data_IF_710769565642
#
_entry.id   IF_710769565642
#
_cell.length_a   1.000
_cell.length_b   1.000
_cell.length_c   1.000
_cell.angle_alpha   90.00
_cell.angle_beta   90.00
_cell.angle_gamma   90.00
#
_symmetry.space_group_name_H-M   'P 1'
#
loop_
_entity.id
_entity.type
_entity.pdbx_description
1 polymer ?
#
# COMPACT_ATOMS: atom_id res chain seq x y z
N UNK A 1 -25.00 -4.13 -35.72
CA UNK A 1 -24.22 -4.11 -34.23
C UNK A 1 -24.98 -4.71 -33.63
N UNK A 2 -24.10 -6.10 -32.87
CA UNK A 2 -24.30 -6.58 -31.60
C UNK A 2 -23.78 -5.83 -30.64
N UNK A 3 -25.41 -5.66 -29.62
CA UNK A 3 -25.46 -5.23 -28.66
C UNK A 3 -23.99 -5.57 -27.85
N UNK A 4 -23.43 -4.88 -27.24
CA UNK A 4 -22.72 -5.68 -26.34
C UNK A 4 -23.71 -5.71 -24.85
N UNK A 5 -23.60 -7.00 -24.21
CA UNK A 5 -24.17 -7.35 -23.19
C UNK A 5 -23.50 -6.24 -22.06
N UNK A 6 -24.99 -5.75 -21.08
CA UNK A 6 -24.64 -5.09 -20.38
C UNK A 6 -23.67 -5.86 -19.21
N UNK A 7 -22.45 -4.92 -18.86
CA UNK A 7 -21.32 -5.72 -17.91
C UNK A 7 -21.90 -6.46 -17.12
N UNK A 8 -22.76 -5.90 -16.17
CA UNK A 8 -23.36 -6.87 -15.06
C UNK A 8 -23.91 -8.67 -15.66
N UNK A 9 -24.26 -8.43 -16.83
CA UNK A 9 -24.76 -9.67 -17.11
C UNK A 9 -23.72 -10.53 -18.17
N UNK A 10 -22.68 -9.91 -18.95
CA UNK A 10 -21.93 -10.43 -18.92
C UNK A 10 -20.75 -10.91 -17.88
N UNK A 11 -20.58 -10.95 -16.61
CA UNK A 11 -19.69 -10.98 -15.71
C UNK A 11 -20.43 -12.39 -14.84
N UNK A 12 -21.85 -12.30 -14.53
CA UNK A 12 -22.83 -13.27 -14.22
C UNK A 12 -22.58 -14.30 -15.12
N UNK A 13 -23.14 -13.93 -16.56
CA UNK A 13 -23.28 -15.02 -17.27
C UNK A 13 -21.96 -15.86 -17.17
N UNK A 14 -20.71 -15.57 -17.38
CA UNK A 14 -19.53 -16.01 -17.06
C UNK A 14 -19.32 -16.66 -15.75
N UNK A 15 -19.46 -16.04 -14.54
CA UNK A 15 -19.28 -16.89 -13.14
C UNK A 15 -20.20 -18.19 -13.40
N UNK A 16 -21.38 -18.31 -13.75
CA UNK A 16 -22.34 -19.40 -13.60
C UNK A 16 -21.65 -20.60 -14.70
N UNK A 17 -21.39 -19.87 -15.57
CA UNK A 17 -20.33 -21.21 -16.73
C UNK A 17 -18.90 -21.41 -15.53
N UNK A 18 -18.48 -20.89 -14.97
CA UNK A 18 -16.94 -20.96 -14.82
C UNK A 18 -17.07 -22.03 -13.62
N UNK A 19 -18.60 -21.71 -12.49
CA UNK A 19 -18.91 -22.43 -11.77
C UNK A 19 -19.89 -23.72 -11.81
N UNK A 20 -20.36 -23.88 -13.28
CA UNK A 20 -21.23 -24.92 -13.43
C UNK A 20 -22.73 -24.65 -12.32
N UNK A 21 -23.24 -23.42 -12.48
CA UNK A 21 -24.38 -22.94 -11.85
C UNK A 21 -24.81 -22.61 -11.80
N UNK A 22 -26.12 -22.66 -12.70
CA UNK A 22 -27.05 -21.42 -13.65
C UNK A 22 -28.03 -20.65 -12.44
N UNK A 23 -28.01 -21.05 -11.42
CA UNK A 23 -29.09 -20.46 -10.07
C UNK A 23 -28.12 -19.43 -8.79
N UNK A 24 -26.93 -19.21 -9.71
CA UNK A 24 -25.93 -18.63 -8.98
C UNK A 24 -26.23 -17.34 -8.87
N UNK A 25 -26.27 -16.37 -7.99
CA UNK A 25 -26.35 -14.62 -7.74
C UNK A 25 -24.88 -14.04 -7.50
N UNK A 26 -24.55 -13.24 -7.94
CA UNK A 26 -23.29 -11.97 -7.22
C UNK A 26 -23.41 -10.97 -6.48
N UNK A 27 -23.01 -10.73 -5.31
CA UNK A 27 -22.90 -9.33 -4.48
C UNK A 27 -22.02 -8.71 -4.63
N UNK A 28 -21.91 -7.39 -4.80
CA UNK A 28 -21.08 -6.40 -4.62
C UNK A 28 -19.88 -6.67 -3.16
N UNK A 29 -19.10 -7.26 -3.51
CA UNK A 29 -18.16 -7.40 -2.41
C UNK A 29 -17.02 -5.91 -1.71
N UNK A 30 -16.67 -5.37 -2.61
CA UNK A 30 -15.90 -4.79 -2.09
C UNK A 30 -15.79 -3.25 -3.62
N UNK A 31 -15.19 -2.13 -4.04
CA UNK A 31 -15.10 -1.02 -5.22
C UNK A 31 -13.59 -0.92 -4.34
N UNK A 32 -12.72 -1.40 -5.71
CA UNK A 32 -11.20 -0.79 -5.24
C UNK A 32 -11.01 0.88 -5.56
N UNK A 33 -10.29 1.17 -5.39
CA UNK A 33 -9.95 2.12 -5.75
C UNK A 33 -9.57 2.26 -6.95
N UNK A 34 -9.34 1.77 -7.51
CA UNK A 34 -9.21 1.58 -9.30
C UNK A 34 -10.71 1.30 -10.21
N UNK A 35 -10.55 0.69 -11.40
CA UNK A 35 -11.64 0.84 -12.62
C UNK A 35 -12.25 -1.10 -11.97
N UNK A 36 -11.23 -1.59 -10.91
CA UNK A 36 -11.96 -2.90 -10.37
C UNK A 36 -12.86 -3.04 -9.96
N UNK A 37 -13.63 -3.99 -9.89
CA UNK A 37 -15.06 -4.51 -8.24
C UNK A 37 -14.73 -5.91 -8.56
N UNK A 38 -15.34 -5.63 -7.52
CA UNK A 38 -15.04 -7.29 -6.72
C UNK A 38 -16.74 -7.96 -6.53
N UNK A 39 -17.11 -8.64 -6.67
CA UNK A 39 -18.22 -9.36 -6.59
C UNK A 39 -18.47 -11.12 -5.98
N UNK A 40 -18.95 -11.01 -4.83
CA UNK A 40 -18.88 -12.57 -4.00
C UNK A 40 -20.48 -13.40 -4.45
N UNK A 41 -19.65 -14.76 -4.22
CA UNK A 41 -20.70 -15.57 -4.58
C UNK A 41 -20.16 -16.59 -3.79
N UNK A 42 -21.34 -17.78 -3.43
CA UNK A 42 -20.96 -18.84 -2.40
C UNK A 42 -21.21 -20.08 -3.40
N UNK A 43 -20.41 -20.83 -4.07
CA UNK A 43 -21.00 -22.51 -4.55
C UNK A 43 -20.37 -23.47 -3.93
N UNK A 44 -21.27 -24.39 -3.55
CA UNK A 44 -20.53 -25.97 -3.12
C UNK A 44 -20.52 -25.54 -1.75
N UNK A 45 -21.02 -24.23 -1.10
CA UNK A 45 -20.14 -24.43 0.88
C UNK A 45 -18.58 -23.50 0.74
N UNK A 46 -18.29 -23.32 -0.72
CA UNK A 46 -16.86 -22.44 -0.25
C UNK A 46 -17.33 -20.57 -1.12
N UNK A 47 -16.88 -19.62 -0.61
CA UNK A 47 -16.95 -18.13 -1.26
C UNK A 47 -16.36 -18.42 -2.62
N UNK A 48 -16.89 -17.47 -3.44
CA UNK A 48 -15.83 -16.81 -4.39
C UNK A 48 -15.73 -15.34 -5.07
N UNK A 49 -14.69 -14.90 -5.30
CA UNK A 49 -14.49 -13.30 -6.06
C UNK A 49 -14.51 -13.75 -7.09
N UNK A 50 -15.24 -12.86 -8.23
CA UNK A 50 -15.60 -12.40 -9.18
C UNK A 50 -14.45 -10.93 -9.25
N UNK A 51 -13.40 -10.88 -9.98
CA UNK A 51 -12.76 -9.49 -10.01
C UNK A 51 -13.14 -9.44 -11.79
N UNK A 52 -13.27 -8.31 -11.37
CA UNK A 52 -13.47 -7.28 -12.73
C UNK A 52 -13.06 -6.51 -13.13
N UNK A 53 -11.74 -6.71 -14.21
CA UNK A 53 -11.51 -6.07 -14.97
C UNK A 53 -11.88 -5.05 -16.12
N UNK A 54 -12.53 -3.90 -16.54
CA UNK A 54 -13.07 -4.00 -17.68
C UNK A 54 -11.73 -3.59 -18.72
N UNK A 55 -11.19 -3.86 -19.80
CA UNK A 55 -10.35 -4.49 -19.94
C UNK A 55 -9.55 -3.27 -21.16
N UNK A 56 -10.83 -1.97 -21.77
CA UNK A 56 -10.84 -0.72 -21.97
C UNK A 56 -9.96 -0.01 -20.80
N UNK A 57 -9.95 -0.39 -19.30
CA UNK A 57 -9.93 0.48 -18.56
C UNK A 57 -8.66 -0.25 -17.26
N UNK A 58 -8.60 -1.20 -17.22
CA UNK A 58 -7.78 -2.39 -16.89
C UNK A 58 -7.44 -3.70 -16.70
N UNK A 59 -6.12 -3.95 -17.11
CA UNK A 59 -5.53 -5.40 -17.60
C UNK A 59 -5.17 -5.76 -16.08
N UNK A 60 -5.60 -7.14 -16.15
CA UNK A 60 -5.28 -7.86 -14.68
C UNK A 60 -4.13 -8.83 -14.97
N UNK A 61 -3.59 -9.03 -16.13
CA UNK A 61 -2.21 -9.53 -16.38
C UNK A 61 -1.09 -9.53 -14.55
N UNK A 62 -0.75 -8.25 -15.00
CA UNK A 62 0.07 -7.81 -13.08
C UNK A 62 -0.71 -8.59 -12.31
N UNK A 63 -1.77 -8.25 -12.26
CA UNK A 63 -2.59 -8.93 -11.08
C UNK A 63 -1.92 -10.56 -10.48
N UNK A 64 -2.43 -11.10 -11.75
CA UNK A 64 -2.10 -12.70 -11.82
C UNK A 64 -0.52 -12.93 -12.03
N UNK A 65 0.24 -12.09 -12.73
CA UNK A 65 1.79 -12.38 -12.52
C UNK A 65 2.35 -12.48 -10.75
N UNK A 66 2.23 -11.24 -10.08
CA UNK A 66 2.62 -11.09 -8.82
C UNK A 66 1.76 -12.08 -7.83
N UNK A 67 0.48 -12.47 -7.91
CA UNK A 67 -0.30 -13.24 -7.79
C UNK A 67 0.73 -14.61 -7.45
N UNK A 68 0.96 -15.09 -8.86
CA UNK A 68 1.24 -16.29 -8.84
C UNK A 68 2.73 -16.33 -8.32
N UNK A 69 3.66 -15.06 -8.27
CA UNK A 69 5.03 -15.15 -7.74
C UNK A 69 4.93 -15.44 -5.98
N UNK A 70 3.58 -14.33 -5.30
CA UNK A 70 3.70 -14.72 -4.06
C UNK A 70 3.25 -16.28 -3.75
N UNK A 71 1.98 -16.96 -4.67
CA UNK A 71 2.18 -17.95 -4.10
C UNK A 71 2.67 -18.94 -4.34
N UNK A 72 3.73 -19.08 -5.40
CA UNK A 72 5.28 -19.87 -5.29
C UNK A 72 6.07 -19.84 -3.76
N UNK A 73 6.01 -18.33 -3.43
CA UNK A 73 6.75 -18.02 -2.18
C UNK A 73 6.37 -19.12 -1.05
N UNK A 74 5.27 -19.53 -1.44
CA UNK A 74 4.08 -19.96 -0.27
C UNK A 74 3.64 -18.76 0.90
N UNK A 75 3.30 -17.76 0.05
CA UNK A 75 2.53 -16.54 0.75
C UNK A 75 0.83 -17.17 0.40
N UNK A 76 -0.38 -16.59 1.44
CA UNK A 76 -1.43 -17.04 1.32
C UNK A 76 -2.15 -15.54 0.60
N UNK A 77 -2.06 -15.44 -0.82
CA UNK A 77 -2.79 -14.90 -1.76
C UNK A 77 -4.32 -15.52 -2.33
N UNK A 78 -4.92 -14.75 -3.45
CA UNK A 78 -5.97 -15.15 -3.60
C UNK A 78 -5.68 -16.57 -4.29
N UNK A 79 -6.18 -17.62 -4.66
CA UNK A 79 -5.96 -18.72 -5.45
C UNK A 79 -6.93 -18.30 -6.56
N UNK A 80 -6.48 -18.62 -7.69
CA UNK A 80 -7.16 -18.16 -9.16
C UNK A 80 -8.15 -19.52 -9.58
N UNK A 81 -8.89 -19.87 -9.63
CA UNK A 81 -9.78 -21.07 -10.26
C UNK A 81 -10.36 -20.90 -11.80
N UNK A 82 -10.14 -19.66 -12.17
CA UNK A 82 -10.98 -19.39 -14.06
C UNK A 82 -10.34 -17.89 -13.80
N UNK A 83 -10.12 -17.81 -15.40
CA UNK A 83 -9.75 -16.57 -16.05
C UNK A 83 -10.49 -16.60 -17.50
N UNK A 84 -10.78 -15.41 -17.98
CA UNK A 84 -11.39 -15.34 -18.85
C UNK A 84 -10.43 -13.63 -19.33
N UNK A 85 -9.49 -13.69 -19.82
CA UNK A 85 -8.23 -11.87 -20.19
C UNK A 85 -8.92 -11.31 -21.12
N UNK A 86 -9.62 -11.94 -22.42
CA UNK A 86 -10.35 -10.67 -22.99
C UNK A 86 -11.00 -10.30 -22.87
N UNK A 87 -11.86 -10.65 -21.72
CA UNK A 87 -13.31 -10.09 -21.09
C UNK A 87 -12.46 -9.47 -19.89
N UNK A 88 -11.67 -9.73 -18.99
CA UNK A 88 -11.03 -9.11 -18.04
C UNK A 88 -11.77 -9.86 -16.82
N UNK A 89 -12.47 -11.04 -16.98
CA UNK A 89 -12.90 -11.27 -15.42
C UNK A 89 -11.78 -12.51 -15.00
N UNK A 90 -11.82 -12.75 -13.80
CA UNK A 90 -10.83 -13.54 -12.79
C UNK A 90 -12.07 -14.24 -11.59
N UNK A 91 -12.37 -15.25 -11.53
CA UNK A 91 -12.71 -16.18 -10.45
C UNK A 91 -11.68 -16.85 -9.35
N UNK A 92 -11.44 -15.93 -8.58
CA UNK A 92 -10.59 -16.20 -6.85
C UNK A 92 -11.22 -16.46 -5.63
N UNK A 93 -10.35 -17.07 -5.40
CA UNK A 93 -10.64 -17.59 -3.45
C UNK A 93 -10.99 -16.00 -3.05
N UNK A 94 -11.57 -16.70 -1.93
CA UNK A 94 -12.81 -15.90 -1.48
C UNK A 94 -11.40 -16.29 0.36
N UNK A 95 -10.75 -14.86 0.24
CA UNK A 95 -10.10 -14.89 1.66
C UNK A 95 -10.84 -14.75 3.21
N UNK A 96 -12.03 -14.11 2.46
CA UNK A 96 -12.93 -13.64 3.65
C UNK A 96 -13.25 -12.35 3.58
N UNK A 97 -13.66 -11.51 4.73
CA UNK A 97 -13.84 -10.52 4.93
C UNK A 97 -13.47 -9.09 6.09
N UNK A 98 -12.82 -10.43 7.24
CA UNK A 98 -11.84 -9.80 8.38
C UNK A 98 -10.67 -8.98 8.19
N UNK A 99 -10.50 -8.27 8.01
CA UNK A 99 -9.52 -7.13 7.83
C UNK A 99 -8.81 -6.55 8.83
N UNK A 100 -7.15 -7.01 9.16
CA UNK A 100 -6.52 -6.39 10.53
C UNK A 100 -7.12 -5.54 11.14
N UNK A 101 -6.82 -4.14 10.25
CA UNK A 101 -7.01 -2.92 10.59
C UNK A 101 -8.45 -2.96 11.71
N UNK A 102 -9.74 -3.86 11.83
CA UNK A 102 -11.14 -3.47 12.55
C UNK A 102 -10.41 -4.50 13.85
N UNK A 103 -9.96 -5.54 14.03
CA UNK A 103 -9.14 -6.47 14.97
C UNK A 103 -7.84 -6.45 15.75
N UNK A 104 -7.18 -4.85 15.27
CA UNK A 104 -5.99 -4.21 15.72
C UNK A 104 -6.31 -3.43 16.89
N UNK A 105 -5.53 -4.29 18.35
CA UNK A 105 -5.83 -3.33 19.34
C UNK A 105 -4.90 -3.85 20.40
N UNK A 106 -4.13 -3.33 21.67
CA UNK A 106 -3.54 -3.62 22.34
C UNK A 106 -2.65 -5.33 22.84
N UNK A 107 -4.27 -6.30 22.66
CA UNK A 107 -3.84 -7.52 22.80
C UNK A 107 -3.67 -8.30 21.63
N UNK A 108 -3.96 -7.88 20.66
CA UNK A 108 -4.32 -8.44 19.54
C UNK A 108 -3.19 -8.36 18.48
N UNK A 109 -2.24 -6.83 18.40
CA UNK A 109 -1.38 -6.72 17.64
C UNK A 109 0.03 -7.03 17.53
N UNK A 110 0.31 -7.93 18.68
CA UNK A 110 1.88 -8.42 18.30
C UNK A 110 1.56 -10.19 17.48
N UNK A 111 0.57 -10.11 17.60
CA UNK A 111 0.59 -11.52 17.26
C UNK A 111 -0.06 -11.21 15.73
N UNK A 112 -0.99 -10.34 15.38
CA UNK A 112 -1.45 -10.41 14.16
C UNK A 112 -0.21 -9.63 13.15
N UNK A 113 0.61 -8.35 13.72
CA UNK A 113 1.97 -8.24 13.01
C UNK A 113 3.14 -9.01 13.30
N UNK A 114 3.16 -10.22 13.97
CA UNK A 114 3.86 -11.02 14.13
C UNK A 114 3.68 -11.79 12.83
N UNK A 115 2.60 -12.20 12.66
CA UNK A 115 1.96 -13.21 11.11
C UNK A 115 2.56 -11.80 9.91
N UNK A 116 2.18 -11.02 10.38
CA UNK A 116 2.71 -10.03 8.91
C UNK A 116 3.54 -9.99 8.74
N UNK A 117 4.68 -9.66 9.62
CA UNK A 117 6.34 -9.82 9.03
C UNK A 117 6.66 -11.02 8.77
N UNK A 118 6.21 -11.87 9.82
CA UNK A 118 6.47 -13.33 9.18
C UNK A 118 6.52 -13.96 7.81
N UNK A 119 5.64 -12.85 7.27
CA UNK A 119 4.92 -13.27 5.55
C UNK A 119 5.79 -12.14 4.78
N UNK A 120 5.84 -11.05 5.39
CA UNK A 120 6.98 -10.10 5.00
C UNK A 120 8.31 -10.59 4.78
N UNK A 121 8.76 -10.68 5.60
CA UNK A 121 10.32 -12.00 5.68
C UNK A 121 10.41 -12.84 4.73
N UNK A 122 9.23 -13.63 4.28
CA UNK A 122 8.89 -14.88 3.38
C UNK A 122 8.75 -13.91 2.08
N UNK A 123 8.43 -13.07 1.99
CA UNK A 123 8.26 -11.96 0.78
C UNK A 123 9.49 -11.52 0.01
N UNK A 124 10.66 -10.86 1.07
CA UNK A 124 11.61 -10.38 0.84
C UNK A 124 12.52 -11.48 0.65
N UNK A 125 12.33 -12.91 1.06
CA UNK A 125 13.62 -13.80 0.49
C UNK A 125 13.23 -15.03 -0.18
N UNK A 126 11.88 -15.00 -0.63
CA UNK A 126 11.64 -16.24 -1.28
C UNK A 126 10.89 -15.69 -2.81
N UNK A 127 10.53 -14.88 -2.79
CA UNK A 127 9.40 -14.22 -4.00
C UNK A 127 10.44 -13.45 -4.95
N UNK A 128 10.61 -14.33 -6.02
CA UNK A 128 11.28 -14.27 -7.11
C UNK A 128 10.89 -12.85 -8.19
N UNK A 129 12.24 -11.51 -7.61
CA UNK A 129 12.09 -10.32 -8.44
C UNK A 129 12.46 -10.39 -10.26
N UNK A 130 13.25 -11.47 -10.34
CA UNK A 130 13.58 -11.35 -11.79
C UNK A 130 12.11 -10.89 -12.62
N UNK A 131 12.79 -9.80 -13.61
CA UNK A 131 12.01 -8.94 -14.92
C UNK A 131 11.10 -8.30 -13.91
N UNK A 132 10.91 -7.87 -12.45
CA UNK A 132 10.58 -6.88 -12.13
C UNK A 132 10.28 -5.54 -12.21
N UNK A 133 9.87 -4.63 -11.90
CA UNK A 133 10.01 -3.09 -12.55
C UNK A 133 10.70 -2.20 -11.35
N UNK A 134 12.22 -2.17 -11.64
CA UNK A 134 12.26 -0.91 -10.10
C UNK A 134 11.92 -0.05 -9.80
N UNK A 135 12.23 -0.05 -8.22
CA UNK A 135 11.32 1.00 -7.96
C UNK A 135 12.43 2.38 -7.40
N UNK A 136 13.22 2.68 -8.87
CA UNK A 136 14.45 3.43 -9.02
C UNK A 136 14.14 5.13 -8.47
N UNK A 137 15.09 6.12 -8.25
CA UNK A 137 15.06 7.14 -8.45
C UNK A 137 14.28 7.99 -8.71
N UNK A 138 13.60 7.30 -10.27
CA UNK A 138 12.87 8.61 -11.16
C UNK A 138 11.67 7.83 -10.46
N UNK A 139 11.61 7.01 -10.13
CA UNK A 139 9.68 6.17 -9.67
C UNK A 139 9.59 7.07 -8.42
N UNK A 140 10.37 7.14 -7.37
CA UNK A 140 10.61 7.68 -6.07
C UNK A 140 10.16 9.06 -6.08
N UNK A 141 11.30 10.02 -6.68
CA UNK A 141 11.05 11.08 -7.34
C UNK A 141 9.32 11.79 -7.75
N UNK A 142 9.10 10.88 -8.41
CA UNK A 142 7.50 11.41 -9.39
C UNK A 142 6.74 11.11 -8.22
N UNK A 143 6.51 10.51 -6.89
CA UNK A 143 5.76 10.19 -5.96
C UNK A 143 5.72 11.27 -5.09
N UNK A 144 7.36 12.08 -4.72
CA UNK A 144 7.18 12.69 -3.40
C UNK A 144 6.78 14.06 -4.58
N UNK A 145 6.46 14.04 -5.58
CA UNK A 145 5.91 15.40 -6.49
C UNK A 145 4.61 15.64 -6.75
N UNK A 146 3.87 14.21 -6.05
CA UNK A 146 2.43 14.46 -6.12
C UNK A 146 2.24 15.63 -4.95
N UNK A 147 3.30 15.60 -3.59
CA UNK A 147 2.71 16.16 -2.41
C UNK A 147 2.76 17.73 -2.61
N UNK A 148 3.74 18.33 -3.66
CA UNK A 148 3.79 19.90 -3.84
C UNK A 148 2.46 20.21 -4.44
N UNK A 149 1.66 19.57 -5.80
CA UNK A 149 0.51 19.40 -6.96
C UNK A 149 -0.23 19.63 -6.02
N UNK A 150 -0.78 18.44 -5.36
CA UNK A 150 -2.18 17.97 -4.56
C UNK A 150 -2.44 18.55 -2.87
N UNK A 151 -1.05 18.21 -2.43
CA UNK A 151 -1.53 18.70 -0.84
C UNK A 151 -0.95 20.40 -0.49
N UNK A 152 0.41 20.82 -0.91
CA UNK A 152 0.55 22.36 -1.18
C UNK A 152 -0.31 22.95 -1.78
N UNK A 153 -0.35 23.18 -3.55
CA UNK A 153 -0.83 23.96 -4.24
C UNK A 153 -2.43 23.80 -4.20
N UNK A 154 -3.28 22.52 -4.45
CA UNK A 154 -4.57 22.41 -4.20
C UNK A 154 -5.43 22.32 -2.79
N UNK A 155 -4.50 21.88 -1.70
CA UNK A 155 -5.33 21.77 -0.67
C UNK A 155 -4.83 22.69 0.35
N UNK A 156 -3.95 23.27 0.21
CA UNK A 156 -3.01 23.81 1.34
C UNK A 156 -3.44 25.41 1.11
N UNK A 157 -3.53 25.41 -0.81
CA UNK A 157 -4.25 27.20 -1.87
C UNK A 157 -2.72 27.66 -1.87
N UNK A 158 -1.57 27.11 -1.62
CA UNK A 158 -0.14 27.77 -1.63
C UNK A 158 0.59 26.85 -2.96
N UNK A 159 1.31 27.75 -3.70
CA UNK A 159 2.13 28.03 -4.47
C UNK A 159 3.88 27.84 -4.08
N UNK A 160 4.58 26.68 -3.53
CA UNK A 160 5.93 27.65 -3.35
C UNK A 160 6.67 28.23 -4.05
N UNK A 161 7.33 29.38 -3.11
CA UNK A 161 8.53 30.04 -3.67
C UNK A 161 9.76 29.77 -3.97
N UNK A 162 10.45 29.84 -5.00
CA UNK A 162 11.84 29.23 -5.31
C UNK A 162 12.41 29.16 -3.97
N UNK A 163 12.70 30.11 -3.18
CA UNK A 163 13.66 29.33 -1.78
C UNK A 163 12.63 28.54 -0.97
N UNK A 164 11.47 27.99 -1.19
CA UNK A 164 11.13 27.26 -0.55
C UNK A 164 10.91 25.49 -1.85
N UNK A 165 11.31 25.94 -2.54
CA UNK A 165 11.56 24.56 -3.81
C UNK A 165 12.71 23.97 -3.15
N UNK A 166 13.91 24.87 -2.81
CA UNK A 166 15.01 24.69 -2.71
C UNK A 166 15.25 23.79 -1.28
N UNK A 167 14.20 24.04 -0.30
CA UNK A 167 14.02 23.11 0.91
C UNK A 167 13.29 21.76 0.35
N UNK A 168 12.23 21.74 -0.24
CA UNK A 168 11.99 20.51 -0.77
C UNK A 168 12.51 19.54 -1.42
N UNK A 169 13.36 20.06 -2.41
CA UNK A 169 14.01 19.19 -3.10
C UNK A 169 15.43 18.94 -2.32
N UNK A 170 16.18 19.34 -1.51
CA UNK A 170 17.10 19.10 0.05
C UNK A 170 16.52 18.02 0.39
N UNK A 171 15.14 17.78 1.15
CA UNK A 171 14.61 17.25 1.89
C UNK A 171 14.85 15.96 0.89
N UNK A 172 14.00 16.25 -0.22
CA UNK A 172 13.64 14.73 -1.51
C UNK A 172 15.10 14.15 -1.83
N UNK A 173 16.21 14.80 -1.59
CA UNK A 173 17.21 14.15 -1.91
C UNK A 173 17.95 13.83 -1.14
N UNK A 174 17.61 14.03 0.45
CA UNK A 174 18.12 12.92 1.84
C UNK A 174 17.23 11.95 1.55
N UNK A 175 15.80 11.78 1.32
CA UNK A 175 14.41 11.06 1.30
C UNK A 175 14.88 9.54 0.04
N UNK A 176 15.49 9.81 -0.96
CA UNK A 176 16.04 9.42 -2.44
C UNK A 176 17.16 8.76 -1.95
N UNK A 177 18.36 9.44 -1.27
CA UNK A 177 19.58 8.94 -1.18
C UNK A 177 19.62 7.57 0.26
N UNK A 178 18.34 7.54 0.76
CA UNK A 178 17.94 6.94 1.92
C UNK A 178 17.33 5.45 1.48
N UNK A 179 16.54 5.49 0.03
CA UNK A 179 15.81 4.50 -0.22
C UNK A 179 16.95 3.88 -1.28
N UNK A 180 17.57 4.46 -1.54
CA UNK A 180 18.61 3.83 -2.83
C UNK A 180 19.67 2.88 -2.23
N UNK A 181 20.28 3.58 -0.89
CA UNK A 181 21.32 3.19 -0.16
C UNK A 181 21.00 1.62 0.18
N UNK A 182 19.25 1.21 0.47
CA UNK A 182 19.30 0.10 1.42
C UNK A 182 19.62 -1.47 0.24
N UNK A 183 19.43 -2.43 0.99
CA UNK A 183 19.06 -3.60 -0.23
C UNK A 183 17.66 -3.77 -0.99
N UNK A 184 17.91 -4.34 -1.65
CA UNK A 184 16.31 -4.12 -3.14
C UNK A 184 16.15 -5.92 -2.80
N UNK A 185 14.87 -5.68 -2.34
CA UNK A 185 13.50 -6.67 -2.23
C UNK A 185 12.84 -6.54 -2.91
N UNK A 186 11.55 -7.39 -2.50
CA UNK A 186 10.20 -7.32 -2.99
C UNK A 186 9.33 -6.17 -2.10
N UNK A 187 8.71 -5.82 -2.98
CA UNK A 187 7.96 -4.55 -1.88
C UNK A 187 6.39 -4.38 -2.79
N UNK A 188 5.66 -5.14 -1.87
CA UNK A 188 3.92 -4.94 -1.84
C UNK A 188 3.84 -3.60 -2.46
N UNK A 189 3.86 -2.44 -1.57
CA UNK A 189 4.34 -0.88 -1.34
C UNK A 189 2.51 -0.68 -0.87
N UNK A 190 1.75 -1.59 -0.84
CA UNK A 190 0.37 -1.37 0.37
C UNK A 190 0.49 -2.64 1.10
N UNK A 191 1.37 -2.35 1.79
CA UNK A 191 1.42 -3.79 3.02
C UNK A 191 0.76 -2.94 3.92
N UNK A 192 -0.04 -2.70 4.03
CA UNK A 192 -0.90 -2.12 5.79
C UNK A 192 -2.20 -2.72 5.90
N UNK A 193 -2.69 -2.32 7.01
CA UNK A 193 -3.69 -3.34 7.70
C UNK A 193 -5.12 -3.48 7.00
N UNK A 194 -5.05 -2.25 6.18
CA UNK A 194 -6.66 -2.51 5.10
C UNK A 194 -6.19 -3.33 4.26
N UNK A 195 -5.15 -4.52 3.91
CA UNK A 195 -5.07 -4.82 2.46
C UNK A 195 -4.40 -6.22 3.39
N UNK A 196 -4.81 -6.84 4.37
CA UNK A 196 -4.80 -7.89 5.04
C UNK A 196 -5.57 -8.41 6.08
N UNK A 197 -5.75 -9.75 5.43
CA UNK A 197 -6.93 -10.50 5.83
C UNK A 197 -6.73 -11.78 6.97
N UNK A 198 -7.34 -11.98 8.31
CA UNK A 198 -7.29 -12.79 9.21
C UNK A 198 -8.00 -13.85 8.78
N UNK A 199 -6.86 -15.26 8.42
CA UNK A 199 -7.98 -16.69 7.80
C UNK A 199 -7.41 -17.21 8.94
N UNK A 200 -8.07 -18.01 8.39
CA UNK A 200 -8.49 -19.52 9.60
C UNK A 200 -6.90 -20.69 9.24
N UNK A 201 -6.44 -20.53 7.99
CA UNK A 201 -4.65 -20.68 8.19
C UNK A 201 -4.19 -20.06 7.98
N UNK A 202 -2.71 -20.25 7.65
CA UNK A 202 -1.76 -19.71 6.57
C UNK A 202 -2.11 -17.93 6.70
N UNK A 203 -2.18 -17.41 8.12
CA UNK A 203 -2.63 -15.82 8.13
C UNK A 203 -1.49 -15.05 7.85
N UNK A 204 -0.96 -13.87 7.44
CA UNK A 204 -2.50 -12.94 6.44
C UNK A 204 -2.56 -13.66 5.27
N UNK A 205 -3.64 -13.57 5.06
CA UNK A 205 -4.71 -13.13 3.44
C UNK A 205 -3.87 -11.85 3.17
N UNK A 206 -3.36 -12.33 2.17
CA UNK A 206 -2.72 -10.59 1.39
C UNK A 206 -3.10 -9.99 -0.28
N UNK A 207 -3.65 -9.07 -0.03
CA UNK A 207 -4.48 -8.67 -1.01
C UNK A 207 -4.16 -7.11 -1.30
N UNK A 208 -4.07 -6.85 -2.85
CA UNK A 208 -3.76 -5.75 -3.38
C UNK A 208 -2.44 -5.09 -3.81
N UNK A 209 -1.99 -6.25 -4.00
CA UNK A 209 -0.20 -6.94 -4.48
C UNK A 209 -0.11 -6.27 -5.98
N UNK A 210 -0.55 -6.02 -6.57
CA UNK A 210 -0.70 -5.69 -8.35
C UNK A 210 0.82 -4.88 -8.41
N UNK A 211 0.57 -3.73 -7.31
CA UNK A 211 1.38 -2.47 -7.81
C UNK A 211 2.97 -2.99 -7.13
N UNK A 212 3.36 -4.14 -7.34
CA UNK A 212 4.63 -4.15 -6.66
C UNK A 212 5.86 -4.08 -7.69
N UNK A 213 6.95 -3.91 -6.90
CA UNK A 213 8.05 -3.57 -7.57
C UNK A 213 9.22 -3.81 -6.75
N UNK A 214 10.68 -3.88 -7.06
CA UNK A 214 12.05 -4.28 -6.76
C UNK A 214 12.10 -2.93 -5.74
N UNK A 215 12.54 -2.74 -4.40
CA UNK A 215 12.49 -1.53 -3.89
C UNK A 215 13.47 -1.62 -2.44
N UNK A 216 12.99 -0.63 -1.60
CA UNK A 216 13.85 -0.63 -0.41
C UNK A 216 13.28 -1.90 0.63
N UNK A 217 14.22 -2.47 1.12
CA UNK A 217 14.04 -3.47 2.02
C UNK A 217 13.16 -2.77 3.53
N UNK A 218 12.88 -1.56 4.00
CA UNK A 218 12.27 -1.07 4.83
C UNK A 218 10.83 -0.53 4.68
N UNK A 219 10.32 -0.52 3.33
CA UNK A 219 8.93 0.09 2.67
C UNK A 219 7.70 -0.67 2.99
N UNK A 220 7.82 -1.82 2.86
CA UNK A 220 6.79 -2.24 3.33
C UNK A 220 6.38 -2.86 4.88
N UNK A 221 7.45 -2.55 5.59
CA UNK A 221 8.09 -2.74 6.83
C UNK A 221 6.94 -1.22 7.61
N UNK A 222 7.96 -0.07 6.91
CA UNK A 222 6.98 1.11 7.27
C UNK A 222 5.56 1.22 7.10
N UNK A 223 5.10 1.09 6.00
CA UNK A 223 3.67 0.91 5.54
C UNK A 223 2.92 0.08 6.66
N UNK A 224 3.54 -1.08 7.51
CA UNK A 224 2.83 -1.94 8.06
C UNK A 224 2.72 -1.18 9.68
N UNK A 225 4.02 -0.79 9.83
CA UNK A 225 4.46 -0.18 11.53
C UNK A 225 4.14 1.20 11.68
N UNK A 226 3.74 2.16 10.28
CA UNK A 226 3.87 3.31 10.25
C UNK A 226 2.58 3.86 9.25
N UNK A 227 1.46 2.41 9.42
CA UNK A 227 0.17 2.71 8.87
C UNK A 227 -0.62 3.93 9.07
N UNK A 228 -1.01 4.39 7.95
CA UNK A 228 -1.84 5.72 7.63
C UNK A 228 -3.35 5.55 8.78
N UNK A 229 -3.84 4.89 9.10
CA UNK A 229 -4.95 4.40 9.68
C UNK A 229 -4.79 4.23 11.10
N UNK A 230 -4.17 3.97 11.58
CA UNK A 230 -3.81 3.71 12.99
C UNK A 230 -2.21 3.81 13.68
N UNK A 231 -1.80 4.22 14.70
CA UNK A 231 -0.94 4.70 15.60
C UNK A 231 -0.41 3.75 16.73
N UNK A 232 0.70 3.39 16.54
CA UNK A 232 1.18 2.82 17.96
C UNK A 232 2.29 3.68 18.62
N UNK A 233 2.97 3.43 20.23
CA UNK A 233 3.95 4.01 20.71
C UNK A 233 4.94 4.17 20.13
N UNK A 234 5.83 4.62 20.06
CA UNK A 234 7.03 4.97 19.10
C UNK A 234 8.04 3.64 19.82
N UNK A 235 7.80 3.96 20.96
CA UNK A 235 8.83 2.63 21.46
C UNK A 235 8.30 1.15 21.16
N UNK A 236 7.36 1.05 20.77
CA UNK A 236 6.95 -0.24 20.72
C UNK A 236 7.34 -0.53 19.19
N UNK A 237 7.17 0.92 18.13
CA UNK A 237 7.20 0.73 16.97
C UNK A 237 8.94 0.63 16.73
N UNK A 238 9.63 0.94 17.22
CA UNK A 238 10.80 0.91 17.02
C UNK A 238 11.54 -0.11 17.59
N UNK A 239 10.85 -0.87 18.66
CA UNK A 239 11.37 -2.41 19.48
C UNK A 239 10.97 -3.32 17.93
N UNK A 240 9.77 -3.31 17.57
CA UNK A 240 9.28 -4.24 16.33
C UNK A 240 10.30 -4.00 15.10
N UNK A 241 10.25 -2.70 14.90
CA UNK A 241 11.66 -2.18 13.67
C UNK A 241 13.30 -3.49 14.09
N UNK A 242 13.46 -2.80 15.27
CA UNK A 242 14.38 -3.89 15.51
C UNK A 242 14.60 -5.04 15.59
N UNK A 243 13.37 -5.80 16.23
CA UNK A 243 13.21 -7.58 15.99
C UNK A 243 13.44 -7.60 14.77
N UNK A 244 12.89 -7.37 13.83
CA UNK A 244 12.39 -7.45 12.37
C UNK A 244 14.40 -7.40 11.67
N UNK A 245 14.55 -6.40 11.94
CA UNK A 245 16.17 -5.91 11.55
C UNK A 245 17.18 -6.84 11.74
N UNK A 246 16.89 -7.85 12.93
CA UNK A 246 17.82 -8.92 13.51
C UNK A 246 17.68 -10.44 12.87
N UNK A 247 15.81 -10.14 12.17
CA UNK A 247 15.88 -11.23 11.54
C UNK A 247 16.49 -11.42 10.30
N UNK A 248 16.14 -9.72 9.58
CA UNK A 248 16.62 -9.72 8.12
C UNK A 248 18.25 -10.09 7.98
N UNK A 249 19.30 -9.84 9.57
CA UNK A 249 20.24 -10.14 9.35
C UNK A 249 20.69 -11.72 9.38
N UNK A 250 19.65 -12.39 10.05
CA UNK A 250 19.81 -13.90 10.28
C UNK A 250 19.35 -14.44 8.89
N UNK A 251 18.45 -13.61 8.11
CA UNK A 251 18.55 -14.60 6.96
C UNK A 251 19.24 -13.93 5.76
N UNK A 252 20.61 -13.00 6.65
CA UNK A 252 21.05 -12.46 5.25
C UNK A 252 20.62 -11.79 4.35
N UNK A 253 19.66 -10.64 4.56
CA UNK A 253 19.25 -10.12 3.52
C UNK A 253 19.29 -8.97 3.58
N UNK A 254 19.84 -8.45 4.75
CA UNK A 254 20.97 -7.14 5.47
C UNK A 254 22.00 -7.31 5.98
N UNK A 255 22.56 -6.81 5.71
CA UNK A 255 24.43 -7.16 6.33
C UNK A 255 24.32 -6.74 7.74
N UNK A 256 25.35 -7.61 8.19
CA UNK A 256 25.22 -7.90 9.94
C UNK A 256 25.67 -6.64 10.70
N UNK A 257 26.70 -5.45 9.83
CA UNK A 257 27.40 -4.28 9.85
C UNK A 257 26.32 -3.31 9.59
N UNK A 258 24.97 -3.38 9.04
CA UNK A 258 24.02 -2.32 9.46
C UNK A 258 23.44 -2.27 11.17
N UNK A 259 23.91 -1.34 11.88
CA UNK A 259 23.24 -1.44 12.91
C UNK A 259 22.17 -0.96 13.24
N UNK A 260 21.23 -0.76 14.49
CA UNK A 260 20.23 -0.31 15.12
C UNK A 260 20.00 1.24 14.49
N UNK A 261 21.27 2.09 14.64
CA UNK A 261 21.06 3.31 14.57
C UNK A 261 20.71 3.48 13.03
N UNK A 262 21.18 3.12 11.52
CA UNK A 262 21.31 2.80 10.74
C UNK A 262 19.82 2.55 9.70
N UNK A 263 19.82 1.41 10.62
CA UNK A 263 18.50 0.65 10.13
C UNK A 263 17.10 1.69 10.61
N UNK A 264 16.64 2.19 11.77
CA UNK A 264 16.05 3.00 12.16
C UNK A 264 15.90 3.97 11.50
N UNK A 265 17.16 5.13 10.82
CA UNK A 265 17.12 5.56 10.16
C UNK A 265 16.61 5.38 8.85
N UNK A 266 17.04 4.35 8.22
CA UNK A 266 16.24 3.68 7.03
C UNK A 266 14.41 3.64 6.90
N UNK A 267 14.27 2.69 8.34
CA UNK A 267 12.71 2.69 7.99
C UNK A 267 12.21 4.02 8.29
N UNK A 268 13.00 5.27 9.22
CA UNK A 268 12.30 6.34 9.46
C UNK A 268 12.13 7.36 8.13
N UNK A 269 12.81 7.50 7.18
CA UNK A 269 13.26 8.01 6.07
C UNK A 269 12.37 7.81 5.14
N UNK A 270 12.27 5.92 4.58
CA UNK A 270 11.49 5.66 3.89
C UNK A 270 10.25 5.62 4.12
N UNK A 271 9.83 5.54 5.75
CA UNK A 271 8.27 5.91 6.32
C UNK A 271 7.33 7.75 5.55
N UNK A 272 8.61 8.32 6.14
CA UNK A 272 8.74 9.59 5.52
C UNK A 272 8.23 9.98 4.22
N UNK A 273 8.94 9.27 3.74
CA UNK A 273 8.96 9.28 1.75
C UNK A 273 7.55 9.00 1.55
N UNK A 274 7.25 7.64 1.86
CA UNK A 274 5.83 7.18 1.71
C UNK A 274 4.87 8.48 2.41
N UNK A 275 5.02 8.74 3.69
CA UNK A 275 3.71 9.84 4.28
C UNK A 275 3.68 11.22 3.14
N UNK A 276 4.76 11.58 2.69
CA UNK A 276 4.65 12.31 1.84
C UNK A 276 3.99 12.74 0.76
N UNK A 277 4.26 11.44 -0.05
CA UNK A 277 3.43 10.66 -1.12
C UNK A 277 2.17 10.35 -0.62
N UNK A 278 1.86 9.92 0.27
CA UNK A 278 0.30 9.90 1.01
C UNK A 278 -0.27 11.64 1.04
N UNK A 279 0.46 12.20 1.38
CA UNK A 279 -0.42 13.70 1.52
C UNK A 279 -0.68 13.91 0.10
N UNK A 280 -0.23 14.08 -0.76
CA UNK A 280 -0.47 14.23 -2.07
C UNK A 280 -1.05 13.20 -2.54
N UNK A 281 -1.49 12.09 -2.50
CA UNK A 281 -2.15 11.05 -2.91
C UNK A 281 -3.77 10.87 -2.22
N UNK A 282 -3.67 11.39 -0.76
CA UNK A 282 -4.97 11.64 -0.22
C UNK A 282 -5.65 12.96 -0.58
N UNK A 283 -5.18 13.90 -0.91
CA UNK A 283 -6.02 15.31 -1.23
C UNK A 283 -6.20 14.94 -2.88
N UNK A 284 -5.48 14.14 -3.92
CA UNK A 284 -5.60 13.44 -5.36
C UNK A 284 -7.09 13.16 -5.67
N UNK A 285 -7.17 11.65 -4.62
CA UNK A 285 -8.36 11.37 -4.22
C UNK A 285 -10.03 11.58 -4.42
N UNK A 286 -9.51 12.36 -3.07
CA UNK A 286 -10.20 13.79 -2.61
C UNK A 286 -10.61 14.75 -4.21
N UNK A 287 -9.87 15.82 -4.54
CA UNK A 287 -10.45 16.51 -5.57
C UNK A 287 -10.37 16.28 -7.06
N UNK A 288 -9.74 14.95 -6.95
CA UNK A 288 -10.29 14.44 -8.42
C UNK A 288 -10.84 12.99 -8.44
N UNK A 289 -10.98 12.93 -7.52
CA UNK A 289 -12.08 11.16 -7.55
C UNK A 289 -13.35 11.22 -6.92
N UNK A 290 -13.62 12.22 -5.86
CA UNK A 290 -14.52 12.39 -5.37
C UNK A 290 -14.51 11.66 -3.84
N UNK A 291 -13.59 10.78 -3.35
CA UNK A 291 -13.81 10.19 -2.61
C UNK A 291 -12.90 10.81 -1.19
N UNK A 292 -14.43 11.33 -0.83
CA UNK A 292 -14.17 11.98 0.79
C UNK A 292 -13.46 11.89 1.81
N UNK A 293 -13.64 10.45 2.31
CA UNK A 293 -13.02 9.37 3.11
C UNK A 293 -11.88 9.62 3.47
N UNK A 294 -10.66 10.48 2.71
CA UNK A 294 -9.32 9.43 2.58
C UNK A 294 -8.58 11.17 3.41
N UNK A 295 -9.10 12.32 3.44
CA UNK A 295 -9.08 13.28 4.02
C UNK A 295 -9.17 13.05 5.53
N UNK A 296 -10.24 12.51 6.16
CA UNK A 296 -10.01 12.07 7.77
C UNK A 296 -8.83 11.23 8.14
N UNK A 297 -7.93 10.93 6.92
CA UNK A 297 -6.82 10.36 7.77
C UNK A 297 -5.67 11.44 7.50
N UNK A 298 -5.67 12.49 6.61
CA UNK A 298 -4.49 13.51 6.39
C UNK A 298 -4.16 13.91 7.88
N UNK A 299 -4.69 14.55 9.02
CA UNK A 299 -4.11 15.03 9.98
C UNK A 299 -3.30 13.70 10.65
N UNK A 300 -3.35 12.84 10.61
CA UNK A 300 -2.50 11.27 11.22
C UNK A 300 -1.20 11.49 10.58
N UNK A 301 -1.23 11.45 9.16
CA UNK A 301 -0.36 11.39 8.05
C UNK A 301 0.98 12.28 7.86
N UNK A 302 0.40 13.72 8.27
CA UNK A 302 1.07 15.08 8.61
C UNK A 302 1.43 14.97 9.92
N UNK A 303 0.97 14.84 11.28
CA UNK A 303 1.35 14.19 12.45
C UNK A 303 2.81 13.09 12.11
N UNK A 304 2.88 12.17 11.47
CA UNK A 304 4.27 11.84 11.18
C UNK A 304 4.93 12.29 10.57
N UNK A 305 4.74 12.93 9.40
CA UNK A 305 5.64 13.73 8.65
C UNK A 305 6.61 14.36 9.45
N UNK A 306 5.87 15.18 10.58
CA UNK A 306 6.27 16.21 11.22
C UNK A 306 6.91 15.86 12.00
N UNK A 307 6.55 14.67 13.04
CA UNK A 307 7.45 13.57 13.97
C UNK A 307 8.42 13.71 13.59
N UNK A 308 8.58 12.53 12.59
CA UNK A 308 10.24 12.10 11.56
C UNK A 308 10.92 13.25 11.07
N UNK A 309 10.47 14.15 10.32
CA UNK A 309 11.21 15.05 9.79
C UNK A 309 11.63 16.32 11.19
N UNK A 310 10.99 16.15 12.21
CA UNK A 310 11.43 16.90 13.24
C UNK A 310 13.07 16.10 13.85
N UNK A 311 12.79 15.04 13.89
CA UNK A 311 14.00 14.25 14.38
C UNK A 311 15.50 14.50 13.78
N UNK A 312 15.09 15.03 12.50
CA UNK A 312 16.50 14.51 11.72
C UNK A 312 17.03 16.09 11.51
N UNK A 313 18.37 16.47 11.18
CA UNK A 313 18.49 17.95 11.63
C UNK A 313 18.31 18.90 9.94
N UNK A 314 18.99 17.68 9.28
CA UNK A 314 19.44 18.20 7.27
C UNK A 314 17.08 18.18 6.90
N UNK A 315 16.49 17.40 7.68
CA UNK A 315 15.06 17.81 7.68
C UNK A 315 14.27 18.92 8.60
N UNK A 316 15.04 19.75 9.14
CA UNK A 316 14.51 20.94 9.95
C UNK A 316 13.39 21.97 9.57
N UNK A 317 14.34 22.53 8.19
CA UNK A 317 13.40 23.37 7.60
C UNK A 317 12.30 23.17 6.31
N UNK A 318 12.54 21.60 6.39
CA UNK A 318 11.32 21.18 5.90
C UNK A 318 9.94 21.01 6.44
N UNK A 319 10.62 20.66 8.02
CA UNK A 319 9.28 20.43 8.73
C UNK A 319 8.51 22.12 9.52
N UNK A 320 9.99 23.14 9.40
CA UNK A 320 9.59 24.35 9.83
C UNK A 320 8.72 24.77 8.39
N UNK A 321 8.85 24.55 7.01
CA UNK A 321 8.26 24.54 5.68
C UNK A 321 6.52 24.09 6.06
N UNK A 322 6.33 22.93 6.08
CA UNK A 322 4.95 22.29 6.31
C UNK A 322 4.41 23.08 7.26
N UNK A 323 4.80 23.18 8.72
CA UNK A 323 4.53 23.86 9.91
C UNK A 323 3.39 25.03 9.23
N UNK A 324 4.68 26.11 8.68
CA UNK A 324 4.03 27.29 8.26
C UNK A 324 2.89 27.39 7.03
N UNK A 325 2.82 26.47 6.04
CA UNK A 325 2.24 26.42 4.93
C UNK A 325 0.45 26.20 5.35
N UNK A 326 0.77 25.06 6.65
CA UNK A 326 -0.29 24.58 7.24
C UNK A 326 -1.46 25.54 8.51
N UNK A 327 -0.50 26.36 8.71
CA UNK A 327 -0.74 26.99 9.40
C UNK A 327 -1.73 26.92 10.92
N UNK A 328 -1.93 26.05 11.46
CA UNK A 328 -2.69 25.38 12.21
C UNK A 328 -4.34 25.11 12.14
N UNK A 329 -4.67 24.67 10.53
CA UNK A 329 -6.02 24.50 10.14
C UNK A 329 -6.59 23.33 10.45
N UNK A 330 -7.38 22.68 10.04
CA UNK A 330 -8.32 21.64 9.91
C UNK A 330 -7.55 21.11 8.35
N UNK A 331 -6.78 19.83 8.75
CA UNK A 331 -6.57 19.67 6.89
C UNK A 331 -7.38 18.51 6.79
N UNK A 332 -8.70 18.26 7.29
CA UNK A 332 -9.94 17.65 7.03
C UNK A 332 -10.64 18.38 6.14
N UNK A 333 -10.62 19.89 6.04
CA UNK A 333 -11.15 20.86 5.38
C UNK A 333 -10.66 20.96 4.05
N UNK A 334 -10.88 21.17 3.02
CA UNK A 334 -10.61 21.74 1.74
C UNK A 334 -10.65 23.57 1.95
N UNK A 335 -9.75 23.74 1.39
CA UNK A 335 -9.94 25.55 1.25
C UNK A 335 -10.89 25.76 0.54
N UNK A 336 -11.52 26.95 1.23
CA UNK A 336 -12.88 27.35 0.42
C UNK A 336 -12.30 28.08 -1.03
N UNK A 337 -12.95 27.58 -2.10
CA UNK A 337 -12.65 28.04 -3.48
C UNK A 337 -13.02 29.42 -4.05
#
# INVERSE_FOLDING_TARGET
MISTPDRATARLAWTRRALDDAALTLEPASADASFRSYWRTRHQGHGWIVMDSPPAQEDPRPWLEIGARLSAAGLHVPAVRAQELEQGFLLIEDLGSRLYLPALNDRTVDTLYGDAMDALLRMQRDVDVTGMQPYDHAFLQRELEIMPEWFLGRHLGCTPACGEWDVLESAFTVLLKNALEQPRRFVHRDYHSRNLLITAANSPGIIDFQGALVGPVTYDLASLLRDCYIAWDRTRVDAWAEAYRLRLCEAGLVDAAVDRERFLRWFDLTGLQRHIKVLGIFCRLYYRDGKSGYLDDLPRVYGYVLDVAGRYPELADFAALLRRRAGGRDLRLPVAA
#
